data_IF_812026715509
#
_entry.id   IF_812026715509
#
_cell.length_a   1.000
_cell.length_b   1.000
_cell.length_c   1.000
_cell.angle_alpha   90.00
_cell.angle_beta   90.00
_cell.angle_gamma   90.00
#
_symmetry.space_group_name_H-M   'P 1'
#
loop_
_entity.id
_entity.type
_entity.pdbx_description
1 polymer ?
#
# COMPACT_ATOMS: atom_id res chain seq x y z
N UNK A 1 -11.47 3.53 -7.25
CA UNK A 1 -9.72 3.35 -6.46
C UNK A 1 -8.77 3.03 -7.43
N UNK A 2 -7.55 3.27 -7.36
CA UNK A 2 -6.23 3.36 -8.60
C UNK A 2 -4.79 3.51 -7.56
N UNK A 3 -4.02 2.64 -7.95
CA UNK A 3 -2.80 3.17 -8.08
C UNK A 3 -2.12 4.31 -8.74
N UNK A 4 -0.83 5.15 -7.78
CA UNK A 4 -0.04 6.26 -8.33
C UNK A 4 0.92 6.08 -7.86
N UNK A 5 1.98 6.17 -9.11
CA UNK A 5 3.32 6.24 -8.55
C UNK A 5 3.85 7.14 -9.47
N UNK A 6 5.07 8.01 -8.96
CA UNK A 6 5.74 9.12 -9.62
C UNK A 6 4.99 10.08 -10.72
N UNK A 7 3.71 10.14 -10.16
CA UNK A 7 2.56 11.02 -10.56
C UNK A 7 1.40 10.24 -11.99
N UNK A 8 2.04 8.87 -11.89
CA UNK A 8 0.92 8.24 -13.53
C UNK A 8 0.17 7.22 -12.44
N UNK A 9 -1.05 7.21 -13.21
CA UNK A 9 -2.17 6.45 -12.46
C UNK A 9 -1.93 4.49 -13.37
N UNK A 10 -2.05 4.16 -12.16
CA UNK A 10 -1.65 2.62 -12.31
C UNK A 10 -2.94 1.62 -12.56
N UNK A 11 -3.33 0.79 -12.76
CA UNK A 11 -4.67 0.19 -12.98
C UNK A 11 -4.17 -1.49 -12.01
N UNK A 12 -5.23 -2.08 -10.95
CA UNK A 12 -5.60 -3.14 -10.63
C UNK A 12 -4.31 -4.02 -10.85
N UNK A 13 -3.39 -4.96 -10.24
CA UNK A 13 -2.44 -5.77 -10.71
C UNK A 13 -1.14 -5.66 -11.27
N UNK A 14 -1.03 -3.66 -10.82
CA UNK A 14 0.37 -3.39 -11.62
C UNK A 14 1.54 -3.88 -11.02
N UNK A 15 2.47 -4.09 -11.43
CA UNK A 15 3.92 -3.96 -10.92
C UNK A 15 5.12 -3.28 -10.85
N UNK A 16 5.38 -3.26 -9.73
CA UNK A 16 6.66 -2.23 -9.05
C UNK A 16 7.73 -2.48 -8.05
N UNK A 17 8.91 -2.56 -8.46
CA UNK A 17 10.24 -2.66 -8.29
C UNK A 17 10.17 -2.33 -7.01
N UNK A 18 10.71 -2.87 -5.88
CA UNK A 18 11.00 -2.63 -4.46
C UNK A 18 12.38 -1.24 -4.75
N UNK A 19 13.07 -1.47 -5.08
CA UNK A 19 14.53 -0.60 -5.62
C UNK A 19 14.14 0.80 -6.29
N UNK A 20 12.49 0.74 -6.79
CA UNK A 20 11.93 1.82 -7.35
C UNK A 20 10.97 2.60 -6.39
N UNK A 21 10.46 2.04 -5.21
CA UNK A 21 9.90 2.72 -3.72
C UNK A 21 9.68 2.30 -2.76
N UNK A 22 11.26 3.49 -2.83
CA UNK A 22 12.28 3.10 -1.47
C UNK A 22 12.52 4.08 -0.96
N UNK A 23 11.41 5.52 -1.21
CA UNK A 23 11.53 6.50 -0.96
C UNK A 23 10.13 7.03 -0.31
N UNK A 24 9.75 8.11 0.37
CA UNK A 24 8.20 8.77 0.64
C UNK A 24 7.76 9.48 -0.52
N UNK A 25 8.91 10.01 -1.37
CA UNK A 25 8.72 10.81 -2.68
C UNK A 25 8.38 9.33 -4.06
N UNK A 26 8.82 8.44 -3.58
CA UNK A 26 8.52 7.28 -4.58
C UNK A 26 7.80 6.30 -4.32
N UNK A 27 6.68 6.74 -3.75
CA UNK A 27 5.63 5.47 -2.78
C UNK A 27 5.05 4.90 -3.81
N UNK A 28 4.40 3.75 -3.37
CA UNK A 28 3.08 3.66 -4.34
C UNK A 28 1.64 4.22 -3.46
N UNK A 29 1.04 4.98 -4.27
CA UNK A 29 0.26 5.60 -3.52
C UNK A 29 -1.15 4.59 -3.59
N UNK A 30 -2.03 4.37 -3.26
CA UNK A 30 -3.49 3.68 -3.27
C UNK A 30 -4.63 4.96 -2.67
N UNK A 31 -5.26 5.34 -3.62
CA UNK A 31 -5.91 6.81 -3.67
C UNK A 31 -7.30 6.16 -4.19
N UNK A 32 -8.13 6.29 -3.08
CA UNK A 32 -10.06 6.53 -3.31
C UNK A 32 -10.81 7.94 -3.04
N UNK A 33 -10.66 8.59 -4.57
CA UNK A 33 -11.16 9.94 -4.77
C UNK A 33 -12.69 10.06 -3.89
N UNK A 34 -12.48 11.61 -3.44
CA UNK A 34 -13.97 12.42 -3.09
C UNK A 34 -14.22 11.63 -1.49
N UNK A 35 -12.99 10.41 -1.06
CA UNK A 35 -13.69 10.09 0.35
C UNK A 35 -12.46 10.28 1.14
N UNK A 36 -13.08 10.63 2.55
CA UNK A 36 -11.88 10.42 3.47
C UNK A 36 -11.55 9.20 3.91
N UNK A 37 -10.28 9.14 4.45
CA UNK A 37 -9.72 7.86 4.94
C UNK A 37 -9.90 7.91 6.82
N UNK A 38 -10.45 6.20 6.92
CA UNK A 38 -10.59 6.17 8.02
C UNK A 38 -10.05 5.20 8.73
N UNK A 39 -9.74 3.81 8.49
CA UNK A 39 -8.92 2.87 8.71
C UNK A 39 -7.55 2.63 7.85
N UNK A 40 -8.08 2.07 6.95
CA UNK A 40 -7.44 2.07 5.56
C UNK A 40 -6.13 1.05 5.76
N UNK A 41 -5.97 0.47 4.78
CA UNK A 41 -4.77 -1.04 4.84
C UNK A 41 -4.09 -1.43 3.85
N UNK A 42 -2.86 -1.71 3.76
CA UNK A 42 -2.23 -2.57 3.24
C UNK A 42 -1.87 -4.10 3.43
N UNK A 43 -2.20 -5.04 2.64
CA UNK A 43 -1.65 -6.47 3.32
C UNK A 43 -1.52 -7.11 2.30
N UNK A 44 -0.58 -8.25 2.99
CA UNK A 44 -0.25 -9.25 2.09
C UNK A 44 -0.94 -10.32 1.76
N UNK A 45 -1.01 -10.63 0.53
CA UNK A 45 -2.39 -11.39 0.44
C UNK A 45 -1.68 -13.08 0.39
N UNK A 46 -0.63 -13.33 0.57
CA UNK A 46 -0.36 -14.74 1.16
C UNK A 46 -0.81 -14.32 2.80
N UNK A 47 -0.61 -13.54 2.91
CA UNK A 47 -0.86 -13.41 4.52
C UNK A 47 -2.22 -12.51 5.36
N UNK A 48 -3.41 -12.73 4.51
CA UNK A 48 -4.57 -11.98 4.94
C UNK A 48 -4.82 -11.52 6.04
N UNK A 49 -4.66 -12.19 6.93
CA UNK A 49 -5.27 -12.00 8.54
C UNK A 49 -3.74 -11.14 9.20
N UNK A 50 -2.44 -10.62 8.77
CA UNK A 50 -1.32 -9.41 9.22
C UNK A 50 -1.32 -8.90 8.34
N UNK A 51 -1.87 -7.49 8.68
CA UNK A 51 -1.86 -5.96 7.70
C UNK A 51 0.03 -5.75 7.84
N UNK A 52 0.14 -4.85 7.25
CA UNK A 52 1.17 -4.35 6.76
C UNK A 52 1.24 -3.49 7.94
N UNK A 53 2.27 -3.55 8.86
CA UNK A 53 3.10 -2.67 9.74
C UNK A 53 2.89 -1.68 9.41
N UNK A 54 2.66 -0.56 9.38
CA UNK A 54 2.51 1.02 9.01
C UNK A 54 3.56 1.75 10.25
N UNK A 55 3.41 0.88 11.26
CA UNK A 55 4.19 2.12 12.00
C UNK A 55 5.09 1.30 12.82
N UNK A 56 5.77 0.45 12.83
CA UNK A 56 6.95 -0.47 13.04
C UNK A 56 8.43 0.19 13.16
N UNK A 57 8.75 0.82 14.12
CA UNK A 57 9.97 1.05 14.18
C UNK A 57 11.05 -0.15 14.40
N UNK A 58 10.62 -1.13 13.97
CA UNK A 58 11.30 -2.72 14.25
C UNK A 58 12.33 -2.47 13.14
N UNK A 59 13.80 -2.33 13.34
CA UNK A 59 14.58 -2.85 12.02
C UNK A 59 14.66 -3.83 10.98
N UNK A 60 13.77 -4.29 10.78
CA UNK A 60 13.37 -5.26 10.30
C UNK A 60 11.86 -5.58 9.55
N UNK A 61 11.20 -4.82 9.73
CA UNK A 61 10.41 -4.11 8.96
C UNK A 61 10.61 -3.08 7.59
N UNK A 62 10.37 -4.02 6.39
CA UNK A 62 11.01 -2.85 5.64
C UNK A 62 9.86 -1.90 4.96
N UNK A 63 8.31 -1.95 5.53
CA UNK A 63 7.24 -1.24 5.10
C UNK A 63 7.43 0.02 5.33
N UNK A 64 7.00 0.81 5.12
CA UNK A 64 6.72 2.49 5.81
C UNK A 64 5.41 3.16 4.70
N UNK A 65 4.84 3.24 5.09
CA UNK A 65 3.29 4.11 4.95
C UNK A 65 3.24 5.59 5.44
N UNK A 66 2.43 6.21 4.73
CA UNK A 66 1.85 7.40 5.03
C UNK A 66 0.35 7.71 4.50
N UNK A 67 -0.11 8.35 5.62
CA UNK A 67 -1.58 8.65 4.60
C UNK A 67 -2.04 10.47 4.28
N UNK A 68 -3.00 10.50 3.56
CA UNK A 68 -3.51 11.65 3.42
C UNK A 68 -5.18 11.07 3.44
N UNK A 69 -5.86 12.29 4.48
CA UNK A 69 -7.49 11.92 5.03
C UNK A 69 -8.03 12.93 4.17
N UNK A 70 -8.17 13.55 3.40
CA UNK A 70 -8.80 14.28 2.89
C UNK A 70 -7.95 15.41 1.51
N UNK A 71 -8.60 15.78 0.42
CA UNK A 71 -9.58 15.33 0.30
C UNK A 71 -9.71 14.00 -0.34
N UNK A 72 -8.95 13.31 -0.28
CA UNK A 72 -8.65 11.84 -1.21
C UNK A 72 -8.30 10.73 -0.65
N UNK A 73 -8.91 9.83 0.21
CA UNK A 73 -8.33 8.74 1.53
C UNK A 73 -7.37 8.03 0.17
N UNK A 74 -6.13 8.14 0.61
CA UNK A 74 -4.81 7.86 0.26
C UNK A 74 -3.59 7.35 1.58
N UNK A 75 -3.73 6.36 1.43
CA UNK A 75 -2.30 4.82 1.59
C UNK A 75 -1.53 5.07 0.58
N UNK A 76 -0.12 5.57 1.62
CA UNK A 76 1.19 5.23 1.06
C UNK A 76 2.02 4.29 1.36
N UNK A 77 2.40 3.51 0.28
CA UNK A 77 3.03 2.37 1.03
C UNK A 77 5.07 2.80 0.08
N UNK A 78 6.00 2.31 0.97
CA UNK A 78 7.18 2.27 0.44
C UNK A 78 7.96 2.20 1.24
N UNK A 79 9.51 1.66 0.96
CA UNK A 79 10.14 0.77 1.82
C UNK A 79 11.35 1.17 2.03
N UNK A 80 11.78 1.00 3.73
CA UNK A 80 12.98 1.46 4.19
C UNK A 80 14.28 0.58 3.36
N UNK A 81 14.00 -0.68 3.29
CA UNK A 81 14.77 -1.15 2.83
C UNK A 81 14.83 -2.54 1.35
N UNK A 82 15.01 -2.95 0.93
CA UNK A 82 14.46 -4.19 -0.19
C UNK A 82 14.00 -5.06 -0.02
N UNK A 83 12.90 -5.68 -0.55
CA UNK A 83 12.14 -7.24 -0.09
C UNK A 83 13.34 -8.12 -0.37
N UNK A 84 13.00 -9.24 1.09
CA UNK A 84 13.62 -10.88 0.80
C UNK A 84 12.34 -11.63 -0.88
N UNK A 85 12.82 -12.41 -0.63
CA UNK A 85 11.93 -13.43 -1.49
C UNK A 85 10.53 -14.15 -0.43
N UNK A 86 10.97 -13.63 0.93
CA UNK A 86 9.97 -14.22 1.44
C UNK A 86 8.74 -12.71 1.93
N UNK A 87 9.03 -12.04 1.60
CA UNK A 87 8.73 -10.92 1.44
C UNK A 87 7.93 -10.17 0.29
N UNK A 88 9.28 -9.89 -0.59
CA UNK A 88 7.76 -10.07 -2.20
C UNK A 88 7.05 -10.52 -2.79
N UNK A 89 6.05 -9.83 -3.69
CA UNK A 89 5.00 -10.72 -4.05
C UNK A 89 3.94 -9.63 -3.91
N UNK A 90 2.48 -10.86 -4.02
CA UNK A 90 1.07 -9.56 -3.75
C UNK A 90 1.01 -9.20 -2.75
N UNK A 91 0.33 -7.69 -2.76
CA UNK A 91 -0.49 -7.26 -1.83
C UNK A 91 -1.89 -6.31 -2.39
N UNK A 92 -2.34 -5.92 -1.41
CA UNK A 92 -4.05 -5.57 -1.62
C UNK A 92 -3.95 -4.10 -0.80
N UNK A 93 -4.47 -3.20 -1.23
CA UNK A 93 -4.98 -2.08 -0.61
C UNK A 93 -6.26 -1.95 -0.08
N UNK A 94 -6.34 -1.61 0.99
CA UNK A 94 -8.03 -1.04 1.35
C UNK A 94 -8.96 -0.12 1.71
N UNK A 95 -9.84 0.79 0.81
CA UNK A 95 -10.08 2.11 1.27
C UNK A 95 -11.10 1.92 1.43
N UNK A 96 -12.04 2.76 2.15
CA UNK A 96 -11.33 4.11 3.17
C UNK A 96 -10.86 3.40 4.29
N UNK A 97 -11.56 1.85 4.50
CA UNK A 97 -11.52 1.16 5.54
C UNK A 97 -10.58 -0.18 5.58
N UNK A 98 -10.94 -1.06 6.28
CA UNK A 98 -9.85 -1.87 6.41
C UNK A 98 -10.18 -3.02 5.64
N UNK A 99 -9.18 -4.11 5.02
CA UNK A 99 -9.39 -5.14 4.62
C UNK A 99 -10.33 -6.18 5.13
N UNK A 100 -10.82 -6.08 6.27
CA UNK A 100 -12.15 -7.18 6.85
C UNK A 100 -13.62 -6.51 6.56
N UNK A 101 -13.72 -5.29 6.03
CA UNK A 101 -14.77 -4.81 6.07
C UNK A 101 -15.46 -5.45 4.58
N UNK A 102 -16.11 -6.13 4.08
CA UNK A 102 -16.44 -6.57 2.78
C UNK A 102 -16.94 -5.37 1.49
N UNK A 103 -17.40 -3.99 2.00
CA UNK A 103 -18.08 -3.14 1.43
C UNK A 103 -16.39 -2.05 1.29
N UNK A 104 -15.22 -3.15 1.87
CA UNK A 104 -14.26 -1.68 1.25
C UNK A 104 -13.93 -1.95 -0.22
N UNK A 105 -13.07 -0.86 -0.75
CA UNK A 105 -12.56 -0.42 -2.18
C UNK A 105 -11.13 -1.55 -2.16
N UNK A 106 -11.10 -2.54 -3.26
CA UNK A 106 -9.66 -3.26 -2.89
C UNK A 106 -8.87 -2.69 -4.68
N UNK A 107 -7.90 -2.90 -4.54
CA UNK A 107 -6.64 -2.94 -5.13
C UNK A 107 -5.63 -3.70 -5.00
N UNK A 108 -4.99 -4.57 -6.50
CA UNK A 108 -3.95 -5.20 -6.09
C UNK A 108 -2.37 -4.67 -6.95
N UNK A 109 -1.08 -4.96 -6.08
CA UNK A 109 0.20 -4.33 -6.48
C UNK A 109 0.52 -5.71 -6.12
N UNK A 110 1.51 -6.02 -7.10
CA UNK A 110 3.03 -6.56 -7.05
C UNK A 110 3.96 -6.21 -6.72
N UNK A 111 4.93 -6.44 -5.57
CA UNK A 111 5.79 -5.69 -5.63
C UNK A 111 7.19 -6.84 -5.03
N UNK A 112 8.23 -6.66 -5.51
CA UNK A 112 9.39 -7.49 -6.31
C UNK A 112 11.03 -6.71 -6.01
#
# INVERSE_FOLDING_TARGET
IYLKYNGDCYPNGSYFWDSSVNAVTKNISCVLPGTNLTTGQWVKVADPDVPVDCNSNIASDPFLCTNVTSPDATLNLYLAQGLSATTEGWYKCCLPTDCSDPNTNMIFANIF
#
